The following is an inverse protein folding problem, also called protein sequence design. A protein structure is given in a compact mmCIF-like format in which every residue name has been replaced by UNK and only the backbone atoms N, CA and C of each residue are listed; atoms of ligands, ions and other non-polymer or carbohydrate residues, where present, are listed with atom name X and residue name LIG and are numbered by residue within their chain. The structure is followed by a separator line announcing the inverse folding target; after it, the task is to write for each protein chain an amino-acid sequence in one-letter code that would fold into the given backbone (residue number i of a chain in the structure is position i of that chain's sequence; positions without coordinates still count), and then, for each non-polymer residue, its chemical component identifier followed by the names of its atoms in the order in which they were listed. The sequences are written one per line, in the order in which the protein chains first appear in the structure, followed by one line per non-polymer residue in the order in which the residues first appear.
data_IF_826542024957
#
_entry.id   IF_826542024957
#
_cell.length_a   1.000
_cell.length_b   1.000
_cell.length_c   1.000
_cell.angle_alpha   90.00
_cell.angle_beta   90.00
_cell.angle_gamma   90.00
#
_symmetry.space_group_name_H-M   'P 1'
#
loop_
_entity.id
_entity.type
_entity.pdbx_description
1 polymer ?
#
# COMPACT_ATOMS: atom_id res chain seq x y z
N UNK A 1 -2.25 -11.09 14.44
CA UNK A 1 -1.48 -12.08 12.62
C UNK A 1 -1.28 -10.90 12.48
N UNK A 2 -0.08 -10.44 11.51
CA UNK A 2 -0.23 -9.70 10.58
C UNK A 2 -1.15 -9.71 9.31
N UNK A 3 -1.82 -8.79 8.81
CA UNK A 3 -2.09 -9.11 7.72
C UNK A 3 -1.39 -9.07 6.68
N UNK A 4 -1.45 -9.50 5.35
CA UNK A 4 -0.89 -9.62 4.08
C UNK A 4 -0.72 -8.43 3.76
N UNK A 5 0.70 -7.53 3.48
CA UNK A 5 0.31 -6.29 2.29
C UNK A 5 -0.43 -6.30 1.38
N UNK A 6 -1.11 -5.52 1.22
CA UNK A 6 -1.88 -5.59 -0.27
C UNK A 6 -1.11 -5.71 -1.17
N UNK A 7 -2.08 -6.57 -2.23
CA UNK A 7 -1.04 -7.21 -3.63
C UNK A 7 -2.14 -7.28 -4.73
N UNK A 8 -2.37 -5.98 -5.02
CA UNK A 8 -3.74 -5.81 -6.17
C UNK A 8 -3.04 -5.94 -7.53
N UNK A 9 -1.62 -6.75 -7.61
CA UNK A 9 -1.19 -7.20 -9.24
C UNK A 9 -2.06 -5.99 -10.04
N UNK A 10 -2.67 -6.45 -11.30
CA UNK A 10 -2.62 -5.36 -12.53
C UNK A 10 -4.36 -5.41 -12.34
N UNK A 11 -5.10 -5.35 -11.56
CA UNK A 11 -6.59 -5.66 -11.64
C UNK A 11 -7.28 -4.07 -11.54
N UNK A 12 -6.15 -3.08 -11.82
CA UNK A 12 -6.70 -1.78 -11.69
C UNK A 12 -6.69 -1.44 -13.39
N UNK A 13 -6.30 -2.45 -14.13
CA UNK A 13 -5.80 -2.52 -15.54
C UNK A 13 -7.47 -2.56 -16.01
N UNK A 14 -8.79 -2.27 -15.14
CA UNK A 14 -9.68 -2.65 -15.91
C UNK A 14 -10.84 -1.68 -16.00
N UNK A 15 -10.14 -0.53 -15.07
CA UNK A 15 -11.16 0.46 -15.29
C UNK A 15 -10.45 1.39 -16.24
N UNK A 16 -11.05 1.97 -17.04
CA UNK A 16 -10.93 2.91 -18.35
C UNK A 16 -10.59 4.49 -17.80
N UNK A 17 -11.14 4.98 -17.05
CA UNK A 17 -11.09 6.26 -16.46
C UNK A 17 -10.19 6.65 -14.96
N UNK A 18 -9.49 5.38 -14.67
CA UNK A 18 -8.19 5.59 -13.30
C UNK A 18 -7.45 7.01 -14.05
N UNK A 19 -7.28 7.87 -12.95
CA UNK A 19 -5.69 8.61 -13.16
C UNK A 19 -4.78 7.74 -13.21
N UNK A 20 -3.78 8.04 -14.26
CA UNK A 20 -2.59 7.92 -14.76
C UNK A 20 -1.40 8.25 -14.30
N UNK A 21 -0.15 7.37 -13.68
CA UNK A 21 0.57 7.60 -13.26
C UNK A 21 1.47 8.45 -14.59
N UNK A 22 2.27 9.68 -13.94
CA UNK A 22 3.41 10.18 -15.47
C UNK A 22 4.52 9.62 -15.06
N UNK A 23 4.69 8.36 -15.62
CA UNK A 23 6.11 7.63 -15.51
C UNK A 23 7.60 8.45 -16.02
N UNK A 24 7.28 9.57 -16.67
CA UNK A 24 8.24 10.34 -16.87
C UNK A 24 9.00 10.82 -15.60
N UNK A 25 8.52 10.92 -14.78
CA UNK A 25 8.98 11.22 -13.11
C UNK A 25 9.38 10.00 -12.85
N UNK A 26 9.11 8.55 -12.96
CA UNK A 26 9.38 7.78 -12.23
C UNK A 26 10.52 7.08 -11.52
N UNK A 27 11.81 8.04 -11.84
CA UNK A 27 12.91 7.78 -11.87
C UNK A 27 13.06 8.33 -10.34
N UNK A 28 12.38 9.66 -9.97
CA UNK A 28 12.12 10.55 -8.89
C UNK A 28 11.55 9.54 -7.45
N UNK A 29 10.67 8.52 -7.92
CA UNK A 29 10.09 7.94 -6.93
C UNK A 29 11.00 6.69 -6.44
N UNK A 30 11.67 5.86 -7.48
CA UNK A 30 12.46 4.85 -7.28
C UNK A 30 13.70 5.23 -6.47
N UNK A 31 13.83 3.88 -5.11
CA UNK A 31 14.94 3.70 -4.54
C UNK A 31 14.63 4.67 -3.25
N UNK A 32 13.28 5.60 -3.19
CA UNK A 32 12.84 6.36 -1.81
C UNK A 32 11.83 5.53 -0.86
N UNK A 33 12.16 5.72 0.67
CA UNK A 33 11.30 5.25 1.87
C UNK A 33 9.67 5.37 1.67
N UNK A 34 9.37 4.71 1.57
CA UNK A 34 7.21 5.05 1.66
C UNK A 34 7.23 4.32 3.09
N UNK A 35 5.77 5.24 3.51
CA UNK A 35 5.42 4.42 4.89
C UNK A 35 4.16 4.36 3.97
N UNK A 36 3.44 3.11 4.00
CA UNK A 36 2.64 2.17 3.77
C UNK A 36 0.88 1.79 4.94
N UNK A 37 0.43 2.85 4.66
CA UNK A 37 -1.21 2.52 5.35
C UNK A 37 -1.96 2.32 4.76
N UNK A 38 -2.60 1.00 5.63
CA UNK A 38 -3.98 0.39 4.88
C UNK A 38 -4.48 0.34 6.17
N UNK A 39 -5.94 0.55 5.71
CA UNK A 39 -6.98 0.27 6.24
C UNK A 39 -8.28 -0.62 5.41
N UNK A 40 -8.45 -1.60 6.69
CA UNK A 40 -8.63 -2.64 5.93
C UNK A 40 -10.83 -2.23 6.35
N UNK A 41 -11.77 -2.56 5.61
CA UNK A 41 -13.28 -2.13 5.86
C UNK A 41 -14.09 -3.51 5.19
N UNK A 42 -15.02 -3.58 6.10
CA UNK A 42 -16.06 -4.31 5.94
C UNK A 42 -16.98 -4.25 4.56
N UNK A 43 -17.62 -4.90 4.01
CA UNK A 43 -19.16 -4.53 3.54
C UNK A 43 -19.94 -3.73 3.95
N UNK A 44 -19.65 -3.22 4.98
CA UNK A 44 -20.40 -2.60 5.22
C UNK A 44 -19.70 -0.72 5.66
N UNK A 45 -18.57 -0.51 4.88
CA UNK A 45 -17.68 0.52 5.05
C UNK A 45 -17.07 0.49 6.41
N UNK A 46 -17.71 -0.06 7.45
CA UNK A 46 -16.77 -0.24 8.45
C UNK A 46 -15.29 -0.75 8.79
N UNK A 47 -14.32 0.09 9.17
CA UNK A 47 -13.09 0.01 9.87
C UNK A 47 -12.47 -1.27 10.82
N UNK A 48 -12.76 -2.28 10.41
CA UNK A 48 -11.69 -3.73 10.63
C UNK A 48 -10.40 -3.23 10.99
N UNK A 49 -9.87 -3.14 10.61
CA UNK A 49 -8.57 -3.04 11.09
C UNK A 49 -7.38 -2.27 10.57
N UNK A 50 -6.68 -1.35 10.51
CA UNK A 50 -5.23 -0.89 9.81
C UNK A 50 -4.15 -1.06 10.19
N UNK A 51 -3.10 -1.40 9.12
CA UNK A 51 -1.96 -2.29 9.38
C UNK A 51 -1.16 -1.07 8.68
N UNK A 52 -0.01 -0.81 9.49
CA UNK A 52 1.29 -0.09 8.34
C UNK A 52 2.12 -0.94 7.76
N UNK A 53 2.93 -0.54 6.71
CA UNK A 53 4.03 -0.89 6.15
C UNK A 53 5.63 -0.16 6.00
N UNK A 54 6.87 -0.32 5.73
CA UNK A 54 7.34 0.64 5.61
C UNK A 54 8.68 -0.35 4.66
N UNK A 55 9.03 0.23 3.60
CA UNK A 55 9.40 -0.18 2.37
C UNK A 55 10.35 0.59 1.39
N UNK A 56 11.37 0.56 0.26
CA UNK A 56 11.27 1.25 -0.76
C UNK A 56 10.32 0.97 -1.85
N UNK A 57 10.37 1.87 -3.16
CA UNK A 57 10.39 1.81 -4.12
C UNK A 57 10.78 1.58 -4.77
N UNK A 58 10.10 0.38 -6.16
CA UNK A 58 10.93 -0.27 -7.19
C UNK A 58 10.47 0.03 -8.54
N UNK A 59 8.98 -0.36 -8.10
CA UNK A 59 8.64 -0.09 -9.41
C UNK A 59 7.31 1.26 -9.39
N UNK A 60 7.13 1.83 -10.60
CA UNK A 60 6.17 3.44 -10.67
C UNK A 60 5.98 3.28 -12.57
N UNK A 61 4.77 2.49 -12.66
CA UNK A 61 4.28 2.24 -13.57
C UNK A 61 2.87 2.07 -14.03
N UNK A 62 1.98 2.54 -15.02
CA UNK A 62 0.34 2.23 -15.19
C UNK A 62 0.32 1.01 -15.05
N UNK A 63 1.34 0.23 -15.84
CA UNK A 63 1.16 -1.62 -16.13
C UNK A 63 1.18 -2.47 -15.23
N UNK A 64 2.11 -1.73 -13.90
CA UNK A 64 2.69 -2.53 -12.89
C UNK A 64 2.23 -1.96 -11.38
N UNK A 65 1.92 -0.29 -11.66
CA UNK A 65 1.43 0.37 -10.03
C UNK A 65 2.54 0.48 -9.46
N UNK A 66 2.50 1.13 -8.90
CA UNK A 66 3.85 2.02 -7.34
C UNK A 66 3.96 0.05 -6.85
N UNK A 67 5.15 -0.33 -6.71
CA UNK A 67 5.59 -1.10 -6.08
C UNK A 67 6.89 -1.11 -5.06
N UNK A 68 6.47 -1.65 -3.88
CA UNK A 68 7.51 -1.37 -2.58
C UNK A 68 7.55 -2.60 -2.17
N UNK A 69 8.86 -2.87 -1.94
CA UNK A 69 9.78 -3.96 -1.44
C UNK A 69 9.60 -3.75 0.23
N UNK A 70 8.82 -4.35 0.60
CA UNK A 70 9.01 -4.19 2.30
C UNK A 70 9.92 -4.71 3.48
N UNK A 71 10.51 -3.92 4.15
CA UNK A 71 11.96 -4.31 4.82
C UNK A 71 11.84 -5.49 5.83
N UNK A 72 10.11 -5.84 6.71
CA UNK A 72 10.19 -6.75 7.24
C UNK A 72 9.54 -8.37 7.17
N UNK A 73 9.45 -7.92 5.63
CA UNK A 73 8.84 -9.27 4.91
C UNK A 73 9.54 -9.57 3.33
N UNK A 74 10.14 -10.62 2.98
CA UNK A 74 10.49 -11.06 1.65
C UNK A 74 9.05 -10.29 0.49
N UNK A 75 8.11 -9.95 0.68
CA UNK A 75 6.78 -9.80 0.10
C UNK A 75 7.01 -8.23 -0.36
N UNK A 76 6.34 -8.47 -1.88
CA UNK A 76 6.54 -6.74 -2.22
C UNK A 76 4.68 -6.43 -2.02
N UNK A 77 4.84 -5.32 -1.65
CA UNK A 77 3.32 -4.80 -1.29
C UNK A 77 3.28 -3.99 -3.08
N UNK A 78 1.99 -4.49 -4.21
CA UNK A 78 1.72 -3.79 -4.91
C UNK A 78 0.38 -2.95 -5.07
N UNK A 79 0.64 -1.91 -5.26
CA UNK A 79 -0.34 -0.52 -5.02
C UNK A 79 -0.54 0.01 -6.06
N UNK A 80 -1.87 0.59 -6.37
CA UNK A 80 -2.45 1.28 -7.81
C UNK A 80 -1.77 2.25 -8.28
N UNK A 81 -1.93 2.26 -9.29
CA UNK A 81 -1.02 3.56 -10.28
C UNK A 81 -1.67 4.55 -10.09
N UNK A 82 -1.97 5.57 -9.02
CA UNK A 82 -2.72 6.65 -8.43
C UNK A 82 -1.49 7.44 -8.21
N UNK A 83 -1.61 8.60 -8.73
CA UNK A 83 -0.52 10.26 -8.64
C UNK A 83 -0.66 10.44 -7.58
N UNK A 84 -1.96 10.51 -6.55
CA UNK A 84 -2.61 11.65 -5.73
C UNK A 84 -2.06 10.25 -4.08
N UNK A 85 -1.28 9.17 -4.81
CA UNK A 85 -1.00 8.31 -3.46
C UNK A 85 -0.16 8.50 -2.88
N UNK A 86 1.00 8.36 -3.34
CA UNK A 86 2.24 9.53 -2.71
C UNK A 86 2.37 10.50 -2.22
N UNK A 87 2.19 10.66 -0.73
CA UNK A 87 2.21 12.06 -0.39
C UNK A 87 3.82 12.15 0.25
N UNK A 88 3.87 13.32 -0.23
CA UNK A 88 5.67 13.75 1.00
C UNK A 88 5.39 13.83 2.53
N UNK A 89 6.65 12.74 2.62
CA UNK A 89 6.13 12.43 4.18
C UNK A 89 7.68 13.80 4.62
N UNK A 90 6.54 13.88 6.08
CA UNK A 90 7.69 15.19 6.87
C UNK A 90 8.69 14.46 7.52
N UNK A 91 9.78 14.84 7.48
CA UNK A 91 10.94 14.32 7.94
C UNK A 91 11.07 14.79 9.60
N UNK A 92 10.90 13.03 9.97
CA UNK A 92 10.89 12.55 11.50
C UNK A 92 11.21 10.99 11.82
N UNK A 93 10.84 11.06 12.87
CA UNK A 93 11.14 9.36 13.25
C UNK A 93 9.97 8.69 13.41
N UNK A 94 9.34 7.91 12.50
CA UNK A 94 8.42 7.07 12.70
C UNK A 94 8.63 6.06 12.83
N UNK A 95 7.69 5.76 14.05
CA UNK A 95 7.42 4.36 14.61
C UNK A 95 6.13 2.99 14.30
N UNK A 96 6.25 2.53 13.43
CA UNK A 96 5.26 1.67 12.98
C UNK A 96 4.44 0.72 14.12
N UNK A 97 3.39 1.09 14.15
CA UNK A 97 2.68 0.06 15.27
C UNK A 97 2.23 -1.38 15.23
N UNK A 98 2.87 -1.71 14.43
CA UNK A 98 2.90 -3.01 13.71
C UNK A 98 3.80 -3.85 13.82
N UNK A 99 4.85 -3.56 13.59
CA UNK A 99 6.36 -4.25 13.84
C UNK A 99 6.77 -3.82 14.75
N UNK A 100 7.00 -2.22 15.32
CA UNK A 100 7.73 -1.95 16.48
C UNK A 100 8.67 -1.19 15.53
N UNK A 101 8.89 -1.28 14.39
CA UNK A 101 10.05 -0.56 13.32
C UNK A 101 9.97 0.74 13.31
N UNK A 102 11.01 1.56 13.77
CA UNK A 102 11.60 3.04 13.80
C UNK A 102 12.09 3.06 12.18
N UNK A 103 11.79 4.25 11.21
CA UNK A 103 11.71 4.92 10.23
C UNK A 103 12.27 6.25 10.24
N UNK A 104 13.75 6.85 10.19
CA UNK A 104 14.17 7.71 9.79
C UNK A 104 13.88 8.46 8.67
N UNK A 105 13.46 9.67 8.65
CA UNK A 105 12.95 10.47 7.39
C UNK A 105 12.29 9.75 6.09
N UNK A 106 11.17 9.22 6.34
CA UNK A 106 10.87 8.93 5.01
C UNK A 106 10.31 9.93 4.29
N UNK A 107 10.67 9.23 2.46
CA UNK A 107 10.34 10.52 1.33
C UNK A 107 8.70 10.46 1.17
N UNK A 108 7.75 9.52 1.97
CA UNK A 108 6.26 9.45 1.57
C UNK A 108 6.14 8.57 2.36
N UNK A 109 4.55 9.19 2.10
CA UNK A 109 2.84 8.19 2.82
C UNK A 109 2.48 8.13 1.57
N UNK A 110 1.97 6.54 1.76
CA UNK A 110 1.12 5.88 1.17
C UNK A 110 0.08 4.98 1.36
N UNK A 111 -1.37 6.13 1.38
CA UNK A 111 -2.42 5.88 2.58
C UNK A 111 -3.63 5.19 0.90
N UNK A 112 -3.87 4.04 1.77
CA UNK A 112 -4.90 3.25 1.31
C UNK A 112 -6.06 2.55 1.75
N UNK A 113 -7.44 2.75 1.03
CA UNK A 113 -8.73 2.12 1.90
C UNK A 113 -8.74 0.38 1.09
N UNK A 114 -8.72 -0.72 1.69
CA UNK A 114 -8.98 -1.59 0.86
C UNK A 114 -10.40 -2.52 1.81
N UNK A 115 -11.30 -2.58 0.64
CA UNK A 115 -12.41 -3.33 1.15
C UNK A 115 -12.13 -4.83 0.88
N UNK A 116 -12.07 -5.44 2.41
CA UNK A 116 -11.68 -6.80 2.65
C UNK A 116 -13.31 -7.69 1.79
N UNK A 117 -12.70 -8.48 1.03
CA UNK A 117 -14.31 -9.01 0.33
C UNK A 117 -14.57 -9.92 1.90
N UNK A 118 -15.69 -9.84 1.89
CA UNK A 118 -17.01 -10.20 3.10
C UNK A 118 -16.09 -11.66 3.20
N UNK A 119 -15.37 -12.22 4.17
CA UNK A 119 -14.94 -13.50 4.49
C UNK A 119 -15.95 -13.93 4.39
N UNK A 120 -16.20 -15.11 3.42
CA UNK A 120 -17.82 -15.57 3.45
C UNK A 120 -17.90 -16.78 4.49
N UNK A 121 -18.16 -16.33 5.62
CA UNK A 121 -18.53 -17.20 7.46
C UNK A 121 -19.75 -17.42 7.12
N UNK A 122 -19.49 -18.46 6.07
CA UNK A 122 -20.72 -19.59 5.76
C UNK A 122 -20.03 -21.45 6.00
N UNK A 123 -18.88 -21.11 6.47
CA UNK A 123 -18.43 -22.23 6.64
C UNK A 123 -17.87 -22.78 7.97
N UNK A 124 -18.85 -22.39 9.12
CA UNK A 124 -18.69 -23.06 10.20
C UNK A 124 -20.27 -23.29 10.94
N UNK A 125 -21.16 -24.02 10.27
CA UNK A 125 -22.20 -24.67 10.92
C UNK A 125 -23.18 -25.28 9.91
N UNK A 126 -22.52 -27.27 10.04
CA UNK A 126 -23.46 -28.24 10.15
C UNK A 126 -23.13 -29.23 9.81
#
# INVERSE_FOLDING_TARGET
MNAKPPNFGSDWQQADDLPTLDESNAQQYIGKVVLVGVTFENARDEIVHTQQWAGVIRTYSNLKGIQVDLYDTEEICSLPPFPDLLEPAEPGIYRLRSTGRVVEHPDYFANLTCTAPESDDRTAKA
#
